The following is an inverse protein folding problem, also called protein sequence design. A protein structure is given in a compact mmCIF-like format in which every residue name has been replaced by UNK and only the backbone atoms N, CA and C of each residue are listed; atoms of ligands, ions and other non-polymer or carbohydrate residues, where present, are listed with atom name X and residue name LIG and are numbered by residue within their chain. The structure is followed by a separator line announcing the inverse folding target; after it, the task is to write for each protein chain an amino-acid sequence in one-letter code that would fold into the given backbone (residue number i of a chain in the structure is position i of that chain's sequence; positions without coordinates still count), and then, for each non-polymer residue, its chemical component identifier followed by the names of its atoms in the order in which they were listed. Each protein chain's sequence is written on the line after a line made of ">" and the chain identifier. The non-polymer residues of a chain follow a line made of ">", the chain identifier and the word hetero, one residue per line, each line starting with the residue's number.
data_IF_776850821236
#
_entry.id   IF_776850821236
#
_cell.length_a   1.000
_cell.length_b   1.000
_cell.length_c   1.000
_cell.angle_alpha   90.00
_cell.angle_beta   90.00
_cell.angle_gamma   90.00
#
_symmetry.space_group_name_H-M   'P 1'
#
loop_
_entity.id
_entity.type
_entity.pdbx_description
1 polymer ?
#
# COMPACT_ATOMS: atom_id res chain seq x y z
N UNK A 1 -36.11 25.37 3.58
CA UNK A 1 -34.55 25.22 3.82
C UNK A 1 -33.71 24.00 4.45
N UNK A 2 -34.64 23.48 4.79
CA UNK A 2 -33.48 22.32 5.52
C UNK A 2 -33.36 20.58 4.65
N UNK A 3 -33.86 20.80 3.27
CA UNK A 3 -33.56 19.84 2.13
C UNK A 3 -31.59 19.51 2.01
N UNK A 4 -31.08 20.79 2.55
CA UNK A 4 -29.94 20.90 1.69
C UNK A 4 -28.76 21.04 2.34
N UNK A 5 -28.69 20.58 3.82
CA UNK A 5 -27.94 20.46 4.64
C UNK A 5 -27.31 19.10 4.86
N UNK A 6 -27.39 18.29 3.86
CA UNK A 6 -26.49 16.81 3.97
C UNK A 6 -25.42 17.05 3.76
N UNK A 7 -24.27 16.13 4.07
CA UNK A 7 -22.97 15.96 3.75
C UNK A 7 -22.78 16.10 2.17
N UNK A 8 -23.73 14.61 1.96
CA UNK A 8 -23.62 14.52 0.29
C UNK A 8 -24.05 15.65 -0.85
N UNK A 9 -25.04 16.66 -0.13
CA UNK A 9 -25.33 17.35 -0.91
C UNK A 9 -24.59 18.71 -1.14
N UNK A 10 -24.09 18.82 0.19
CA UNK A 10 -23.09 19.85 -0.09
C UNK A 10 -21.51 19.40 -0.51
N UNK A 11 -21.29 18.26 -0.82
CA UNK A 11 -20.26 17.76 -1.70
C UNK A 11 -20.69 17.60 -3.21
N UNK A 12 -21.73 17.50 -3.78
CA UNK A 12 -22.46 18.12 -5.03
C UNK A 12 -22.65 19.50 -5.45
N UNK A 13 -22.84 20.08 -4.32
CA UNK A 13 -23.06 21.61 -4.49
C UNK A 13 -21.46 21.97 -4.90
N UNK A 14 -20.69 21.82 -3.94
CA UNK A 14 -19.43 22.43 -3.66
C UNK A 14 -18.57 21.51 -5.47
N UNK A 15 -18.84 20.60 -6.37
CA UNK A 15 -18.77 19.90 -7.35
C UNK A 15 -18.99 20.84 -8.35
N UNK A 16 -20.29 21.04 -8.89
CA UNK A 16 -20.79 22.38 -9.59
C UNK A 16 -20.03 23.71 -9.53
N UNK A 17 -20.06 24.08 -7.84
CA UNK A 17 -19.41 25.15 -8.38
C UNK A 17 -17.65 25.59 -8.43
N UNK A 18 -17.11 24.22 -8.48
CA UNK A 18 -15.60 24.19 -9.00
C UNK A 18 -15.84 24.07 -10.76
N UNK A 19 -17.12 23.59 -10.75
CA UNK A 19 -16.90 23.24 -12.70
C UNK A 19 -17.89 24.96 -12.95
N UNK A 20 -18.17 25.75 -12.37
CA UNK A 20 -17.98 27.18 -12.12
C UNK A 20 -17.40 27.94 -12.28
N UNK A 21 -15.76 27.52 -11.92
CA UNK A 21 -15.02 28.38 -11.88
C UNK A 21 -15.32 28.98 -10.21
N UNK A 22 -15.78 29.19 -9.25
CA UNK A 22 -16.34 29.62 -8.52
C UNK A 22 -15.99 28.92 -7.16
N UNK A 23 -14.38 29.12 -7.15
CA UNK A 23 -13.24 28.36 -6.50
C UNK A 23 -13.47 28.35 -4.97
N UNK A 24 -13.86 29.54 -4.61
CA UNK A 24 -13.59 29.50 -2.77
C UNK A 24 -15.21 29.40 -1.80
N UNK A 25 -16.22 29.22 -2.98
CA UNK A 25 -17.52 28.67 -2.70
C UNK A 25 -17.62 26.93 -2.55
N UNK A 26 -16.64 26.90 -3.56
CA UNK A 26 -16.43 25.43 -3.75
C UNK A 26 -16.33 24.56 -2.42
N UNK A 27 -15.06 25.59 -2.25
CA UNK A 27 -14.35 25.22 -0.67
C UNK A 27 -14.66 24.99 0.69
N UNK A 28 -15.92 26.17 0.65
CA UNK A 28 -16.77 26.36 1.64
C UNK A 28 -17.81 25.42 2.00
N UNK A 29 -18.08 24.88 0.31
CA UNK A 29 -19.26 23.76 0.57
C UNK A 29 -19.03 21.97 1.08
N UNK A 30 -17.48 22.39 0.08
CA UNK A 30 -16.61 20.78 0.50
C UNK A 30 -16.36 20.42 2.00
N UNK A 31 -16.07 22.13 2.42
CA UNK A 31 -15.20 22.03 4.07
C UNK A 31 -16.52 21.23 4.88
N UNK A 32 -17.92 21.55 4.35
CA UNK A 32 -19.20 21.10 5.47
C UNK A 32 -19.78 19.81 4.18
N UNK A 33 -18.90 18.84 3.81
CA UNK A 33 -19.19 18.00 3.04
C UNK A 33 -18.75 16.93 3.46
N UNK A 34 -18.83 15.65 2.64
CA UNK A 34 -18.50 14.13 3.29
C UNK A 34 -16.47 14.54 3.21
N UNK A 35 -15.92 13.59 3.33
CA UNK A 35 -14.35 13.63 3.63
C UNK A 35 -13.79 13.27 2.63
N UNK A 36 -14.29 13.17 1.78
CA UNK A 36 -13.96 13.44 0.14
C UNK A 36 -13.61 14.78 -0.28
N UNK A 37 -14.41 15.36 -0.03
CA UNK A 37 -15.15 17.00 -0.50
C UNK A 37 -14.04 17.79 0.52
N UNK A 38 -13.70 17.55 1.58
CA UNK A 38 -12.77 18.02 2.41
C UNK A 38 -11.52 17.92 1.68
N UNK A 39 -11.18 16.52 1.76
CA UNK A 39 -9.70 16.34 0.30
C UNK A 39 -9.51 16.85 -0.35
N UNK A 40 -10.70 17.31 -1.37
CA UNK A 40 -10.73 17.93 -2.85
C UNK A 40 -10.94 19.97 -2.19
N UNK A 41 -11.08 20.17 -1.33
CA UNK A 41 -11.20 21.72 -0.64
C UNK A 41 -9.81 21.93 -0.31
N UNK A 42 -9.04 20.77 0.38
CA UNK A 42 -7.91 21.23 0.24
C UNK A 42 -7.01 21.34 -0.51
N UNK A 43 -6.91 20.63 -1.79
CA UNK A 43 -6.43 20.96 -3.36
C UNK A 43 -6.42 22.00 -3.37
N UNK A 44 -7.97 22.51 -3.63
CA UNK A 44 -8.04 23.39 -4.28
C UNK A 44 -7.37 25.04 -3.73
N UNK A 45 -7.48 25.05 -1.90
CA UNK A 45 -7.08 25.71 -1.64
C UNK A 45 -5.31 26.13 -1.56
N UNK A 46 -4.86 25.20 -1.83
CA UNK A 46 -3.27 24.97 -2.73
C UNK A 46 -3.07 25.61 -3.30
N UNK A 47 -3.75 25.11 -4.60
CA UNK A 47 -3.67 25.97 -5.96
C UNK A 47 -4.12 27.08 -6.20
N UNK A 48 -4.90 27.86 -4.50
CA UNK A 48 -4.84 29.19 -4.78
C UNK A 48 -3.92 29.66 -4.07
N UNK A 49 -2.95 28.81 -3.68
CA UNK A 49 -1.68 29.64 -2.82
C UNK A 49 -2.20 29.82 -1.38
N UNK A 50 -3.49 29.30 -1.21
CA UNK A 50 -3.85 29.55 0.35
C UNK A 50 -3.05 28.57 1.12
N UNK A 51 -2.01 28.12 1.01
CA UNK A 51 -1.27 26.84 2.26
C UNK A 51 -1.57 26.72 3.21
N UNK A 52 -1.74 28.07 4.27
CA UNK A 52 -1.77 27.97 5.45
C UNK A 52 -3.78 27.35 5.86
N UNK A 53 -4.19 27.93 5.29
CA UNK A 53 -5.79 27.14 5.10
C UNK A 53 -5.99 25.95 4.90
N UNK A 54 -5.08 25.50 3.98
CA UNK A 54 -5.04 23.97 3.14
C UNK A 54 -4.35 23.30 4.39
N UNK A 55 -3.64 23.90 5.45
CA UNK A 55 -2.84 23.19 6.26
C UNK A 55 -4.07 22.37 7.36
N UNK A 56 -4.73 23.81 7.84
CA UNK A 56 -5.39 23.75 8.61
C UNK A 56 -6.78 22.48 8.60
N UNK A 57 -6.98 22.62 7.55
CA UNK A 57 -7.84 21.11 6.86
C UNK A 57 -7.12 19.72 7.26
N UNK A 58 -6.02 20.00 6.45
CA UNK A 58 -5.10 18.84 6.27
C UNK A 58 -5.31 18.40 7.74
N UNK A 59 -4.61 18.70 8.59
CA UNK A 59 -4.81 18.44 10.22
C UNK A 59 -6.04 17.86 10.55
N UNK A 60 -7.41 18.59 10.61
CA UNK A 60 -8.60 18.08 10.85
C UNK A 60 -8.73 16.90 10.01
N UNK A 61 -8.61 16.93 8.88
CA UNK A 61 -9.20 15.69 8.24
C UNK A 61 -7.75 14.46 8.93
N UNK A 62 -6.64 14.75 8.79
CA UNK A 62 -6.00 13.54 9.65
C UNK A 62 -6.26 13.18 11.08
N UNK A 63 -6.85 14.17 11.53
CA UNK A 63 -7.04 13.62 13.25
C UNK A 63 -8.26 12.51 12.81
N UNK A 64 -8.98 12.63 12.10
CA UNK A 64 -10.58 11.97 11.81
C UNK A 64 -10.02 10.27 11.99
N UNK A 65 -10.90 9.37 11.18
CA UNK A 65 -11.10 8.18 10.67
C UNK A 65 -11.19 7.64 9.19
N UNK A 66 -11.23 8.84 8.23
CA UNK A 66 -11.57 9.14 7.25
C UNK A 66 -10.63 8.23 6.29
N UNK A 67 -11.03 7.49 5.19
CA UNK A 67 -9.78 6.93 4.14
C UNK A 67 -8.68 7.93 3.65
N UNK A 68 -8.84 9.42 4.01
CA UNK A 68 -8.03 10.60 3.68
C UNK A 68 -7.08 10.80 4.89
N UNK A 69 -7.48 10.15 5.92
CA UNK A 69 -6.56 10.52 7.56
C UNK A 69 -5.06 10.54 7.25
N UNK A 70 -4.01 9.56 6.72
CA UNK A 70 -3.22 9.18 6.68
C UNK A 70 -2.22 9.68 5.74
N UNK A 71 -3.25 10.25 4.28
CA UNK A 71 -2.86 11.10 3.34
C UNK A 71 -2.54 12.97 3.51
N UNK A 72 -4.07 12.94 4.45
CA UNK A 72 -3.82 14.65 4.94
C UNK A 72 -2.37 14.34 5.88
N UNK A 73 -2.57 13.13 6.79
CA UNK A 73 -1.19 13.34 7.74
C UNK A 73 -0.20 14.05 6.71
N UNK A 74 0.16 12.98 5.94
CA UNK A 74 1.56 13.14 5.52
C UNK A 74 1.57 14.68 4.85
N UNK A 75 0.37 14.94 3.91
CA UNK A 75 0.65 16.01 3.11
C UNK A 75 0.77 17.29 3.94
N UNK A 76 -0.16 17.44 5.53
CA UNK A 76 0.46 18.36 6.37
C UNK A 76 1.61 18.38 6.67
N UNK A 77 2.61 17.31 6.96
CA UNK A 77 3.79 17.36 7.43
C UNK A 77 4.54 17.90 6.29
N UNK A 78 4.45 17.66 4.75
CA UNK A 78 5.26 18.51 3.92
C UNK A 78 5.11 19.59 3.96
N UNK A 79 3.84 19.93 3.97
CA UNK A 79 3.08 21.65 3.76
C UNK A 79 3.84 22.19 5.17
N UNK A 80 3.70 21.86 6.43
CA UNK A 80 3.96 22.65 7.42
C UNK A 80 5.57 22.99 7.11
N UNK A 81 6.61 21.87 6.65
CA UNK A 81 7.61 21.70 6.28
C UNK A 81 7.96 23.24 5.70
N UNK A 82 7.33 23.28 4.27
CA UNK A 82 7.66 24.76 3.50
C UNK A 82 7.18 25.60 3.98
N UNK A 83 6.16 25.65 5.01
CA UNK A 83 5.94 26.93 5.27
C UNK A 83 6.64 27.29 6.63
N UNK A 84 7.57 26.70 6.74
CA UNK A 84 8.58 26.90 8.15
C UNK A 84 7.80 26.72 9.95
N UNK A 85 6.69 25.81 10.06
CA UNK A 85 5.83 25.76 11.14
C UNK A 85 6.10 24.27 11.60
N UNK A 86 6.75 24.49 12.47
CA UNK A 86 7.87 23.27 13.24
C UNK A 86 6.79 22.72 14.23
N UNK A 87 5.71 23.40 14.88
CA UNK A 87 4.19 22.69 15.58
C UNK A 87 4.05 21.71 14.47
N UNK A 88 3.01 22.33 14.17
CA UNK A 88 2.25 21.52 12.61
C UNK A 88 2.95 20.78 12.09
N UNK A 89 4.33 21.15 11.71
CA UNK A 89 5.05 19.74 11.39
C UNK A 89 5.53 18.11 11.84
N UNK A 90 5.38 18.67 13.70
CA UNK A 90 5.39 17.57 14.50
C UNK A 90 4.16 16.94 14.49
N UNK A 91 3.32 18.25 14.95
CA UNK A 91 1.45 17.26 15.07
C UNK A 91 1.39 16.36 13.83
N UNK A 92 1.95 16.76 12.89
CA UNK A 92 1.35 16.29 11.39
C UNK A 92 2.04 14.67 11.45
N UNK A 93 3.54 14.97 11.71
CA UNK A 93 3.98 13.69 12.09
C UNK A 93 3.74 12.55 12.94
N UNK A 94 3.30 12.96 13.76
CA UNK A 94 2.13 12.06 14.87
C UNK A 94 1.19 11.43 14.21
N UNK A 95 0.35 12.07 13.76
CA UNK A 95 -1.01 11.71 12.89
C UNK A 95 -0.64 10.56 12.35
N UNK A 96 0.75 10.61 10.99
CA UNK A 96 0.59 9.81 10.15
C UNK A 96 1.10 8.38 10.74
N UNK A 97 0.29 7.25 10.41
CA UNK A 97 0.13 5.66 10.69
C UNK A 97 1.18 4.98 9.58
N UNK A 98 1.31 3.56 10.61
CA UNK A 98 1.98 2.71 9.75
C UNK A 98 3.09 3.38 9.37
N UNK A 99 4.05 2.32 8.01
CA UNK A 99 5.05 2.28 7.14
C UNK A 99 5.55 3.53 6.87
N UNK A 100 4.17 4.71 6.62
CA UNK A 100 4.61 6.03 6.11
C UNK A 100 5.28 6.57 6.70
N UNK A 101 5.24 6.18 8.43
CA UNK A 101 5.64 7.23 9.50
C UNK A 101 7.01 6.85 9.34
N UNK A 102 8.10 5.60 9.19
CA UNK A 102 9.19 4.96 8.62
C UNK A 102 10.02 5.77 8.06
N UNK A 103 9.18 5.75 6.65
CA UNK A 103 10.00 6.63 5.77
C UNK A 103 10.35 8.58 6.31
N UNK A 104 9.50 8.80 7.04
CA UNK A 104 9.45 10.38 7.53
C UNK A 104 10.51 10.11 8.92
N UNK A 105 11.13 9.06 9.48
CA UNK A 105 11.91 8.87 10.16
C UNK A 105 11.33 9.35 11.52
N UNK A 106 9.80 8.32 11.41
CA UNK A 106 9.23 7.57 13.25
C UNK A 106 9.98 6.69 13.60
N UNK A 107 9.75 6.08 14.80
CA UNK A 107 10.42 4.55 15.53
C UNK A 107 10.10 3.86 14.41
N UNK A 108 10.78 2.68 14.19
CA UNK A 108 10.86 1.69 13.55
C UNK A 108 9.21 0.77 13.98
N UNK A 109 8.61 0.03 13.53
CA UNK A 109 7.61 -0.70 13.86
C UNK A 109 8.22 -1.84 15.27
N UNK A 110 7.27 -2.07 16.25
CA UNK A 110 8.07 -2.84 17.49
C UNK A 110 8.50 -3.99 16.33
N UNK A 111 9.87 -4.71 17.53
CA UNK A 111 10.20 -5.98 17.34
C UNK A 111 9.15 -6.76 17.78
N UNK A 112 8.84 -8.18 17.10
CA UNK A 112 8.04 -9.33 17.55
C UNK A 112 8.12 -9.32 19.50
N UNK A 113 6.74 -9.51 20.23
CA UNK A 113 7.61 -9.86 21.66
C UNK A 113 8.93 -11.38 21.48
N UNK A 114 9.81 -11.56 22.42
CA UNK A 114 10.23 -12.47 22.62
C UNK A 114 9.60 -13.85 22.69
N UNK A 115 9.90 -15.01 21.63
CA UNK A 115 9.34 -16.27 21.92
C UNK A 115 9.06 -16.79 23.36
N UNK A 116 8.51 -17.64 23.79
CA UNK A 116 8.45 -18.26 25.15
C UNK A 116 9.76 -18.83 24.59
N UNK A 117 10.09 -19.16 26.34
CA UNK A 117 11.76 -20.03 26.15
C UNK A 117 11.68 -21.55 25.96
N UNK A 118 10.52 -21.96 25.85
CA UNK A 118 9.59 -23.55 25.50
C UNK A 118 8.76 -23.26 24.16
N UNK A 119 9.00 -24.46 23.42
CA UNK A 119 8.59 -24.51 21.97
C UNK A 119 7.30 -24.69 22.12
N UNK A 120 5.74 -24.02 21.36
CA UNK A 120 4.44 -24.25 21.58
C UNK A 120 4.44 -25.98 21.64
N UNK A 121 3.09 -26.34 22.37
CA UNK A 121 2.66 -27.43 22.63
C UNK A 121 2.66 -28.57 21.56
N UNK A 122 2.21 -27.59 20.00
CA UNK A 122 2.33 -28.23 19.05
C UNK A 122 3.55 -28.57 18.11
N UNK A 123 4.28 -28.22 18.43
CA UNK A 123 5.81 -28.24 17.60
C UNK A 123 5.91 -29.48 17.43
N UNK A 124 5.65 -30.93 18.26
CA UNK A 124 6.06 -31.68 17.88
C UNK A 124 5.13 -33.11 16.87
N UNK A 125 4.12 -32.18 16.84
CA UNK A 125 3.12 -32.54 16.14
C UNK A 125 3.29 -32.03 14.65
N UNK A 126 3.78 -31.18 14.75
CA UNK A 126 4.01 -30.01 13.41
C UNK A 126 4.84 -30.79 12.83
N UNK A 127 6.42 -30.61 13.75
CA UNK A 127 7.09 -31.66 13.23
C UNK A 127 7.07 -33.00 12.50
N UNK A 128 6.25 -33.85 13.40
CA UNK A 128 6.08 -34.95 12.83
C UNK A 128 5.32 -34.99 11.29
N UNK A 129 4.12 -34.04 11.38
CA UNK A 129 3.12 -34.10 10.10
C UNK A 129 4.32 -33.53 8.87
N UNK A 130 4.88 -32.76 9.19
CA UNK A 130 5.44 -32.31 7.87
C UNK A 130 6.81 -33.60 7.38
N UNK A 131 7.55 -34.16 8.30
CA UNK A 131 8.15 -35.52 8.19
C UNK A 131 7.69 -36.71 7.50
N UNK A 132 6.28 -36.89 7.70
CA UNK A 132 5.19 -37.62 6.75
C UNK A 132 4.53 -36.98 5.61
N UNK A 133 5.02 -35.46 5.24
CA UNK A 133 4.58 -35.03 4.03
C UNK A 133 3.18 -34.24 3.79
N UNK A 134 2.89 -34.07 5.23
CA UNK A 134 0.96 -34.10 5.70
C UNK A 134 1.12 -32.37 5.60
N UNK A 135 1.65 -31.07 5.11
CA UNK A 135 1.92 -30.03 5.44
C UNK A 135 0.76 -29.73 5.34
N UNK A 136 -0.46 -29.64 5.18
CA UNK A 136 -1.87 -29.06 4.47
C UNK A 136 -2.33 -29.32 6.28
N UNK A 137 -2.01 -30.51 7.14
CA UNK A 137 -2.94 -31.10 8.08
C UNK A 137 -1.63 -30.45 9.17
N UNK A 138 -0.20 -29.96 9.07
CA UNK A 138 0.36 -29.22 9.76
C UNK A 138 -0.06 -27.88 10.13
N UNK A 139 -0.75 -27.52 8.36
CA UNK A 139 -1.16 -26.06 8.88
C UNK A 139 -2.07 -25.89 9.15
N UNK A 140 -3.38 -27.04 9.45
CA UNK A 140 -4.52 -26.94 10.37
C UNK A 140 -4.05 -26.63 11.59
N UNK A 141 -3.46 -27.60 12.27
CA UNK A 141 -2.59 -27.96 13.28
C UNK A 141 -2.67 -26.54 14.23
N UNK A 142 -1.74 -25.56 13.54
CA UNK A 142 -0.97 -24.25 13.70
C UNK A 142 -2.31 -23.27 13.86
N UNK A 143 -3.00 -23.44 13.05
CA UNK A 143 -4.54 -22.56 12.96
C UNK A 143 -5.39 -22.78 14.20
N UNK A 144 -5.28 -23.96 14.19
CA UNK A 144 -6.20 -23.99 15.21
C UNK A 144 -5.22 -24.00 16.44
N UNK A 145 -4.09 -23.92 16.96
CA UNK A 145 -3.75 -23.25 17.94
C UNK A 145 -3.62 -21.63 18.24
N UNK A 146 -3.24 -21.04 17.16
CA UNK A 146 -3.74 -19.72 16.97
C UNK A 146 -5.16 -19.01 17.02
N UNK A 147 -5.94 -19.90 17.18
CA UNK A 147 -7.77 -20.25 17.19
C UNK A 147 -7.71 -19.87 18.69
N UNK A 148 -7.13 -20.87 19.36
CA UNK A 148 -7.48 -21.50 20.71
C UNK A 148 -6.56 -20.28 21.69
N UNK A 149 -5.13 -20.16 21.20
CA UNK A 149 -4.15 -19.10 21.83
C UNK A 149 -4.17 -18.07 21.10
N UNK A 150 -4.47 -17.06 20.95
CA UNK A 150 -4.26 -16.10 19.76
C UNK A 150 -3.08 -15.42 20.33
N UNK A 151 -2.34 -14.79 21.82
CA UNK A 151 -1.60 -14.89 22.15
C UNK A 151 -0.02 -15.06 21.59
N UNK A 152 0.02 -16.77 21.50
CA UNK A 152 1.13 -17.24 21.56
C UNK A 152 1.20 -17.40 19.95
N UNK A 153 1.32 -16.35 19.30
CA UNK A 153 1.29 -15.81 18.09
C UNK A 153 2.92 -15.94 17.26
N UNK A 154 3.50 -15.23 19.02
CA UNK A 154 5.22 -15.15 18.44
C UNK A 154 5.69 -16.70 18.31
N UNK A 155 5.67 -17.03 18.74
CA UNK A 155 5.99 -18.54 18.52
C UNK A 155 5.21 -19.52 17.25
N UNK A 156 4.29 -19.46 16.93
CA UNK A 156 3.37 -20.11 15.91
C UNK A 156 3.76 -19.10 14.75
N UNK A 157 3.90 -17.77 14.35
CA UNK A 157 3.77 -17.33 13.48
C UNK A 157 5.27 -18.11 11.96
N UNK A 158 6.28 -18.07 13.25
CA UNK A 158 7.42 -18.97 12.02
C UNK A 158 7.07 -20.36 11.32
N UNK A 159 6.18 -21.08 12.45
CA UNK A 159 5.85 -22.60 11.43
C UNK A 159 4.94 -22.09 10.25
N UNK A 160 4.25 -21.14 10.69
CA UNK A 160 2.89 -20.38 9.47
C UNK A 160 3.89 -20.47 8.11
N UNK A 161 5.61 -19.45 8.34
CA UNK A 161 5.70 -19.22 7.52
C UNK A 161 6.98 -20.43 6.43
N UNK A 162 6.94 -21.23 7.41
CA UNK A 162 8.33 -22.72 6.78
C UNK A 162 7.01 -23.72 6.56
N UNK A 163 5.74 -23.24 6.76
CA UNK A 163 4.20 -24.51 5.37
C UNK A 163 4.35 -23.31 5.02
N UNK A 164 4.87 -22.42 4.27
CA UNK A 164 4.07 -21.66 3.16
C UNK A 164 3.07 -20.90 3.03
N UNK A 165 2.47 -20.51 4.64
CA UNK A 165 1.35 -20.15 5.49
C UNK A 165 1.42 -18.38 5.15
N UNK A 166 2.01 -17.69 4.34
CA UNK A 166 2.30 -16.67 4.40
C UNK A 166 1.13 -15.75 4.92
N UNK A 167 -0.32 -15.66 4.32
CA UNK A 167 -1.00 -15.01 4.23
C UNK A 167 -1.74 -14.70 5.68
N UNK A 168 -1.56 -15.62 6.71
CA UNK A 168 -2.23 -16.19 7.60
C UNK A 168 -1.14 -15.46 8.97
N UNK A 169 0.29 -16.17 8.68
CA UNK A 169 1.60 -15.19 9.21
C UNK A 169 1.76 -13.93 9.39
N UNK A 170 1.43 -13.57 8.22
CA UNK A 170 1.80 -12.09 7.95
C UNK A 170 0.37 -11.30 8.95
N UNK A 171 -0.66 -11.64 8.91
CA UNK A 171 -2.44 -11.14 9.43
C UNK A 171 -1.89 -11.54 11.01
N UNK A 172 -1.43 -12.36 11.51
CA UNK A 172 -1.13 -12.52 12.92
C UNK A 172 -0.19 -12.11 13.94
N UNK A 173 1.21 -11.56 12.86
CA UNK A 173 2.29 -10.72 13.08
C UNK A 173 1.80 -9.15 13.29
N UNK A 174 0.92 -8.75 12.75
CA UNK A 174 0.43 -7.20 12.30
C UNK A 174 0.56 -6.61 14.09
N UNK A 175 0.88 -5.27 14.50
CA UNK A 175 1.75 -4.94 13.36
C UNK A 175 3.19 -4.87 13.83
N UNK A 176 3.75 -5.84 13.79
CA UNK A 176 5.18 -6.19 14.17
C UNK A 176 5.75 -5.99 13.17
N UNK A 177 7.60 -6.17 13.21
CA UNK A 177 8.21 -6.27 11.71
C UNK A 177 8.21 -7.88 11.74
N UNK A 178 7.94 -9.20 12.40
CA UNK A 178 7.54 -10.45 11.63
C UNK A 178 6.65 -10.72 10.55
N UNK A 179 5.37 -9.28 10.44
CA UNK A 179 4.75 -9.58 9.40
C UNK A 179 5.44 -9.14 8.37
N UNK A 180 6.98 -8.92 8.13
CA UNK A 180 7.59 -8.57 6.59
C UNK A 180 8.26 -9.69 6.60
N UNK A 181 8.06 -10.95 6.43
CA UNK A 181 8.55 -11.75 5.80
C UNK A 181 9.25 -11.70 4.71
N UNK A 182 10.33 -12.60 3.81
CA UNK A 182 11.15 -12.48 2.64
C UNK A 182 10.66 -14.04 2.09
N UNK A 183 9.61 -14.46 2.09
CA UNK A 183 9.84 -15.79 1.00
C UNK A 183 10.27 -15.59 -0.42
N UNK A 184 10.81 -16.68 -1.14
CA UNK A 184 11.25 -16.80 -2.51
C UNK A 184 12.54 -15.92 -2.58
N UNK A 185 13.44 -16.19 -1.65
CA UNK A 185 14.22 -14.87 -1.45
C UNK A 185 15.26 -14.72 -2.73
N UNK A 186 15.35 -16.07 -3.24
CA UNK A 186 16.28 -16.12 -4.10
C UNK A 186 16.05 -15.60 -5.68
N UNK A 187 15.06 -15.94 -5.88
CA UNK A 187 13.77 -15.22 -6.90
C UNK A 187 13.57 -14.30 -6.86
N UNK A 188 13.26 -13.68 -6.07
CA UNK A 188 13.06 -11.95 -5.34
C UNK A 188 14.12 -11.04 -5.23
N UNK A 189 15.54 -11.73 -5.26
CA UNK A 189 16.52 -10.79 -4.87
C UNK A 189 17.28 -10.67 -6.28
N UNK A 190 17.03 -11.73 -7.10
CA UNK A 190 17.83 -12.37 -8.50
C UNK A 190 17.05 -11.44 -9.47
N UNK A 191 15.95 -11.38 -9.36
CA UNK A 191 14.86 -10.96 -10.51
C UNK A 191 14.89 -9.41 -10.58
N UNK A 192 14.87 -9.00 -9.08
CA UNK A 192 14.76 -7.66 -8.69
C UNK A 192 16.42 -6.95 -9.63
N UNK A 193 17.61 -7.53 -8.81
CA UNK A 193 18.59 -6.97 -9.16
C UNK A 193 18.76 -7.15 -11.00
N UNK A 194 18.45 -8.12 -11.59
CA UNK A 194 18.36 -8.54 -13.12
C UNK A 194 17.32 -7.25 -13.80
N UNK A 195 16.30 -7.15 -13.23
CA UNK A 195 15.44 -5.52 -13.71
C UNK A 195 16.29 -4.68 -13.21
N UNK A 196 16.83 -4.11 -11.90
CA UNK A 196 17.12 -2.74 -11.69
C UNK A 196 16.37 -2.62 -10.83
N UNK A 197 15.32 -3.27 -9.94
CA UNK A 197 14.83 -2.47 -8.92
C UNK A 197 15.27 -3.13 -7.99
N UNK A 198 14.74 -2.28 -6.86
CA UNK A 198 14.76 -2.57 -5.47
C UNK A 198 14.16 -3.75 -5.28
N UNK A 199 15.06 -4.79 -4.67
CA UNK A 199 14.67 -5.93 -4.08
C UNK A 199 13.21 -5.68 -2.99
N UNK A 200 13.30 -4.51 -2.11
CA UNK A 200 12.37 -4.00 -1.07
C UNK A 200 11.17 -3.63 -1.76
N UNK A 201 11.18 -2.76 -2.81
CA UNK A 201 10.18 -3.01 -3.55
C UNK A 201 9.37 -3.69 -3.98
N UNK A 202 9.98 -4.87 -4.36
CA UNK A 202 9.49 -5.89 -5.56
C UNK A 202 8.51 -6.48 -4.53
N UNK A 203 9.12 -6.98 -2.58
CA UNK A 203 8.69 -7.70 -1.76
C UNK A 203 7.50 -7.33 -1.14
N UNK A 204 7.63 -5.61 -1.27
CA UNK A 204 6.46 -4.71 -0.83
C UNK A 204 5.36 -4.60 -2.30
N UNK A 205 5.65 -4.79 -2.89
CA UNK A 205 4.61 -5.33 -4.07
C UNK A 205 3.65 -6.36 -3.97
N UNK A 206 4.56 -7.30 -3.61
CA UNK A 206 4.15 -9.14 -3.53
C UNK A 206 3.38 -9.02 -2.18
N UNK A 207 4.15 -8.38 -1.31
CA UNK A 207 3.23 -8.50 -0.17
C UNK A 207 2.01 -7.67 -0.45
N UNK A 208 2.03 -6.45 -0.91
CA UNK A 208 0.48 -5.98 -1.08
C UNK A 208 -0.83 -7.04 -2.08
N UNK A 209 0.14 -7.27 -3.08
CA UNK A 209 -0.85 -8.06 -3.81
C UNK A 209 -1.58 -9.71 -3.78
N UNK A 210 -0.63 -9.83 -2.87
CA UNK A 210 -1.21 -11.54 -2.75
C UNK A 210 -0.87 -11.80 -0.76
N UNK A 211 -0.04 -11.07 -0.15
CA UNK A 211 0.57 -11.61 0.67
C UNK A 211 1.39 -13.26 0.62
N UNK A 212 2.14 -12.92 -0.43
CA UNK A 212 2.82 -14.40 -0.77
C UNK A 212 2.29 -15.72 -1.25
N UNK A 213 0.59 -15.36 -1.40
CA UNK A 213 -0.29 -16.38 -1.90
C UNK A 213 0.07 -17.03 -3.08
N UNK A 214 0.61 -17.94 -3.45
CA UNK A 214 1.09 -17.74 -5.26
C UNK A 214 -0.16 -18.49 -5.45
N UNK A 215 -1.61 -19.21 -5.14
CA UNK A 215 -2.66 -19.55 -5.54
C UNK A 215 -3.70 -18.26 -5.56
N UNK A 216 -3.34 -17.06 -5.21
CA UNK A 216 -4.49 -16.28 -4.87
C UNK A 216 -5.22 -15.58 -6.25
N UNK A 217 -6.30 -16.05 -6.43
CA UNK A 217 -7.34 -15.33 -7.33
C UNK A 217 -7.73 -13.96 -6.76
N UNK A 218 -7.99 -12.68 -7.31
CA UNK A 218 -8.92 -11.43 -6.83
C UNK A 218 -10.46 -12.15 -7.62
N UNK A 219 -11.19 -11.28 -7.09
CA UNK A 219 -12.87 -11.17 -7.46
C UNK A 219 -12.23 -10.32 -8.68
N UNK A 220 -11.70 -9.57 -9.16
CA UNK A 220 -11.82 -9.10 -11.05
C UNK A 220 -11.08 -10.17 -11.98
N UNK A 221 -10.39 -11.48 -11.30
CA UNK A 221 -10.15 -12.45 -11.99
C UNK A 221 -8.21 -12.03 -11.98
N UNK A 222 -7.51 -11.43 -10.97
CA UNK A 222 -6.41 -11.40 -10.95
C UNK A 222 -5.42 -12.40 -10.71
N UNK A 223 -4.15 -12.96 -11.10
CA UNK A 223 -4.13 -13.87 -10.38
C UNK A 223 -2.46 -13.81 -9.87
N UNK A 224 -2.13 -14.82 -9.16
CA UNK A 224 -0.73 -15.56 -8.80
C UNK A 224 -0.26 -14.33 -8.01
N UNK A 225 0.86 -14.80 -7.28
CA UNK A 225 1.69 -13.30 -6.46
C UNK A 225 1.68 -12.51 -6.79
N UNK A 226 1.79 -11.75 -8.13
CA UNK A 226 1.91 -10.43 -8.42
C UNK A 226 0.61 -9.89 -8.97
N UNK A 227 -0.83 -10.80 -8.81
CA UNK A 227 -2.24 -10.02 -9.10
C UNK A 227 -1.90 -9.74 -10.30
N UNK A 228 -1.42 -10.48 -11.58
CA UNK A 228 -1.94 -10.25 -12.60
C UNK A 228 -3.07 -10.35 -13.54
N UNK A 229 -3.92 -9.87 -14.19
CA UNK A 229 -4.98 -9.76 -15.07
C UNK A 229 -4.14 -10.88 -16.31
N UNK A 230 -5.29 -11.22 -17.20
CA UNK A 230 -4.62 -12.01 -17.64
C UNK A 230 -3.76 -11.54 -19.31
N UNK A 231 -4.52 -10.69 -19.23
CA UNK A 231 -4.00 -9.84 -20.68
C UNK A 231 -2.44 -9.21 -20.53
N UNK A 232 -2.61 -8.34 -18.85
CA UNK A 232 -1.20 -8.14 -18.51
C UNK A 232 -0.19 -9.06 -18.07
N UNK A 233 -0.40 -10.08 -18.20
CA UNK A 233 0.37 -11.29 -17.99
C UNK A 233 0.65 -11.96 -19.65
N UNK A 234 0.06 -12.35 -20.25
CA UNK A 234 0.09 -12.20 -21.63
C UNK A 234 1.38 -11.13 -22.37
N UNK A 235 1.12 -10.16 -22.18
CA UNK A 235 1.95 -8.76 -22.46
C UNK A 235 3.46 -8.64 -21.68
N UNK A 236 3.28 -9.19 -20.56
CA UNK A 236 4.37 -9.03 -20.09
C UNK A 236 5.59 -10.26 -20.40
N UNK A 237 5.03 -11.83 -20.80
CA UNK A 237 5.21 -13.23 -21.24
C UNK A 237 5.91 -12.41 -22.54
N UNK A 238 5.12 -11.09 -23.79
CA UNK A 238 5.58 -10.70 -24.87
C UNK A 238 6.90 -10.04 -24.74
N UNK A 239 6.91 -9.47 -23.78
CA UNK A 239 7.97 -8.29 -23.48
C UNK A 239 9.67 -9.17 -22.54
N UNK A 240 9.67 -10.53 -22.38
CA UNK A 240 10.07 -11.54 -21.69
C UNK A 240 11.06 -12.14 -22.97
N UNK A 241 9.88 -12.41 -24.52
CA UNK A 241 10.24 -12.72 -25.96
C UNK A 241 9.75 -14.42 -25.50
N UNK A 242 8.75 -14.99 -24.36
CA UNK A 242 8.59 -16.10 -23.99
C UNK A 242 6.87 -16.83 -24.11
N UNK A 243 6.54 -17.78 -24.44
CA UNK A 243 5.79 -17.96 -24.04
C UNK A 243 4.70 -17.62 -22.77
N UNK A 244 3.33 -17.20 -22.70
CA UNK A 244 3.08 -16.99 -21.24
C UNK A 244 3.22 -18.49 -20.28
N UNK A 245 3.88 -18.20 -19.10
CA UNK A 245 3.88 -19.15 -18.17
C UNK A 245 2.83 -19.24 -17.37
N UNK A 246 2.55 -20.51 -16.38
CA UNK A 246 1.65 -20.24 -15.32
C UNK A 246 1.60 -19.26 -14.69
N UNK A 247 0.40 -18.45 -14.13
CA UNK A 247 0.41 -17.74 -13.40
C UNK A 247 0.72 -17.61 -12.08
N UNK A 248 0.34 -18.64 -11.34
CA UNK A 248 0.43 -19.68 -10.50
C UNK A 248 1.97 -19.99 -10.27
N UNK A 249 3.07 -20.48 -10.75
CA UNK A 249 4.17 -20.91 -10.49
C UNK A 249 4.84 -18.96 -9.83
N UNK A 250 5.54 -19.85 -8.47
CA UNK A 250 5.89 -18.55 -7.89
C UNK A 250 7.04 -17.83 -8.76
N UNK A 251 8.01 -18.68 -9.08
CA UNK A 251 8.92 -18.13 -9.65
C UNK A 251 8.69 -17.37 -11.04
N UNK A 252 8.00 -17.93 -11.83
CA UNK A 252 7.58 -16.94 -12.81
C UNK A 252 6.40 -15.79 -12.67
N UNK A 253 6.00 -15.67 -11.19
CA UNK A 253 4.99 -14.87 -10.84
C UNK A 253 5.78 -13.31 -10.30
N UNK A 254 7.21 -13.89 -9.68
CA UNK A 254 8.33 -12.79 -9.56
C UNK A 254 9.25 -12.09 -10.55
N UNK A 255 9.09 -13.13 -11.35
CA UNK A 255 10.20 -12.76 -12.60
C UNK A 255 9.50 -11.87 -13.62
N UNK A 256 8.05 -12.43 -13.86
CA UNK A 256 6.38 -11.21 -14.16
C UNK A 256 6.87 -9.44 -13.88
N UNK A 257 6.60 -9.88 -11.89
CA UNK A 257 6.38 -8.84 -11.60
C UNK A 257 7.40 -7.79 -11.70
N UNK A 258 8.38 -8.34 -11.69
CA UNK A 258 10.18 -7.54 -11.91
C UNK A 258 10.41 -6.74 -13.01
N UNK A 259 10.26 -7.51 -13.71
CA UNK A 259 9.77 -7.23 -15.22
C UNK A 259 8.88 -6.19 -15.57
N UNK A 260 7.42 -6.48 -15.13
CA UNK A 260 6.52 -5.26 -15.33
C UNK A 260 7.02 -3.93 -14.79
N UNK A 261 7.11 -4.12 -13.18
CA UNK A 261 7.57 -3.11 -12.48
C UNK A 261 8.69 -1.61 -13.17
N UNK A 262 9.90 -2.84 -13.55
CA UNK A 262 10.75 -2.22 -14.20
C UNK A 262 10.37 -1.19 -15.77
N UNK A 263 9.73 -1.86 -16.38
CA UNK A 263 8.74 -1.11 -17.26
C UNK A 263 8.04 -0.26 -17.04
N UNK A 264 7.01 0.20 -16.05
CA UNK A 264 6.73 0.66 -15.44
C UNK A 264 6.87 2.27 -14.83
N UNK A 265 8.70 1.63 -13.87
CA UNK A 265 9.60 3.01 -13.84
C UNK A 265 9.81 3.48 -14.92
N UNK A 266 10.09 2.99 -16.40
CA UNK A 266 10.94 3.04 -17.40
C UNK A 266 9.49 4.00 -17.91
N UNK A 267 8.49 3.89 -17.88
CA UNK A 267 7.61 4.83 -18.60
C UNK A 267 7.40 6.22 -17.23
N UNK A 268 7.43 6.18 -16.34
CA UNK A 268 7.74 7.05 -15.34
C UNK A 268 8.72 7.86 -14.90
N UNK A 269 9.85 7.92 -16.17
CA UNK A 269 11.08 8.19 -15.94
C UNK A 269 10.99 9.69 -16.21
N UNK A 270 10.22 10.74 -16.03
CA UNK A 270 9.90 11.84 -15.93
C UNK A 270 9.99 12.55 -14.36
N UNK A 271 10.44 11.60 -13.71
CA UNK A 271 10.00 11.61 -12.29
C UNK A 271 11.62 10.84 -11.42
N UNK A 272 12.00 11.35 -10.46
CA UNK A 272 13.00 10.70 -9.88
C UNK A 272 13.18 9.99 -8.60
N UNK A 273 13.87 9.52 -7.92
CA UNK A 273 13.67 8.22 -6.74
C UNK A 273 12.30 8.33 -6.20
N UNK A 274 11.39 8.62 -5.08
CA UNK A 274 10.67 7.71 -4.51
C UNK A 274 8.99 8.41 -5.51
N UNK A 275 9.14 9.74 -6.42
CA UNK A 275 8.38 10.20 -6.93
C UNK A 275 8.16 9.32 -8.23
N UNK A 276 8.97 8.69 -8.90
CA UNK A 276 9.23 7.50 -9.62
C UNK A 276 8.92 6.29 -9.64
N UNK A 277 9.04 6.03 -8.09
CA UNK A 277 8.41 4.75 -7.16
C UNK A 277 7.33 4.49 -7.19
N UNK A 278 6.63 5.69 -6.75
CA UNK A 278 4.91 6.61 -6.58
C UNK A 278 4.41 6.43 -8.15
N UNK A 279 4.68 6.53 -9.24
CA UNK A 279 4.05 6.71 -10.25
C UNK A 279 3.86 5.27 -11.35
N UNK A 280 5.23 4.51 -10.61
CA UNK A 280 5.29 3.25 -11.01
C UNK A 280 4.09 2.29 -10.54
N UNK A 281 3.98 2.30 -9.42
CA UNK A 281 3.59 1.47 -8.29
C UNK A 281 1.65 1.84 -8.32
N UNK A 282 1.42 2.86 -8.65
CA UNK A 282 -0.08 3.84 -8.97
C UNK A 282 -0.90 3.18 -9.97
N UNK A 283 0.26 3.41 -11.07
CA UNK A 283 -0.02 3.12 -12.33
C UNK A 283 0.33 1.13 -12.47
N UNK A 284 1.05 0.21 -11.49
CA UNK A 284 1.03 -1.06 -11.06
C UNK A 284 -0.72 -1.69 -11.20
N UNK A 285 -1.66 -1.09 -10.40
CA UNK A 285 -2.71 -1.22 -9.90
C UNK A 285 -3.44 -0.66 -10.75
N UNK A 286 -3.47 0.81 -10.80
CA UNK A 286 -4.71 1.63 -11.49
C UNK A 286 -4.69 1.48 -13.02
N UNK A 287 -3.48 0.77 -13.98
CA UNK A 287 -3.32 0.54 -14.97
C UNK A 287 -2.35 1.65 -16.40
N UNK A 288 -1.38 1.93 -16.15
CA UNK A 288 -0.46 2.43 -16.66
C UNK A 288 -1.24 3.44 -17.71
N UNK A 289 -1.89 3.19 -18.88
CA UNK A 289 -2.60 3.73 -19.70
C UNK A 289 -3.88 5.17 -18.88
N UNK A 290 -4.59 4.79 -18.02
CA UNK A 290 -4.90 5.73 -17.14
C UNK A 290 -4.45 6.64 -16.20
N UNK A 291 -3.28 5.77 -15.88
CA UNK A 291 -2.39 6.82 -14.54
C UNK A 291 -1.65 7.64 -15.72
N UNK A 292 -1.10 7.17 -16.62
CA UNK A 292 -0.25 8.69 -17.28
C UNK A 292 -0.88 9.16 -17.83
N UNK A 293 -1.80 9.07 -18.60
CA UNK A 293 -3.30 10.11 -19.33
C UNK A 293 -3.37 11.40 -17.94
N UNK A 294 -4.07 10.75 -16.97
CA UNK A 294 -4.50 11.28 -15.97
C UNK A 294 -3.35 12.48 -14.98
N UNK A 295 -2.12 12.06 -15.02
CA UNK A 295 -1.01 12.73 -14.82
C UNK A 295 -0.71 14.08 -15.77
N UNK A 296 -0.82 13.57 -17.19
CA UNK A 296 -0.78 14.82 -18.47
C UNK A 296 -2.03 15.52 -17.92
N UNK A 297 -3.06 15.39 -17.83
CA UNK A 297 -4.36 15.90 -17.28
C UNK A 297 -4.50 17.19 -16.06
N UNK A 298 -4.03 16.29 -15.23
CA UNK A 298 -3.82 16.89 -13.86
C UNK A 298 -2.80 18.22 -14.10
N UNK A 299 -1.98 17.98 -15.22
CA UNK A 299 -0.26 18.71 -14.75
C UNK A 299 0.41 17.98 -13.46
N UNK A 300 0.61 16.68 -12.78
CA UNK A 300 1.14 16.15 -12.20
C UNK A 300 1.13 14.99 -11.73
N UNK A 301 2.09 14.22 -10.98
CA UNK A 301 1.43 12.96 -10.15
C UNK A 301 0.85 13.33 -8.89
N UNK A 302 0.98 14.65 -8.00
CA UNK A 302 0.72 14.97 -7.02
C UNK A 302 -0.99 15.50 -6.92
N UNK A 303 -0.99 16.12 -8.12
CA UNK A 303 -2.59 16.49 -8.52
C UNK A 303 -3.36 15.38 -8.90
N UNK A 304 -2.69 14.40 -9.55
CA UNK A 304 -3.51 13.40 -10.36
C UNK A 304 -4.07 12.87 -9.10
N UNK A 305 -2.95 12.53 -7.55
CA UNK A 305 -3.65 11.57 -7.17
C UNK A 305 -4.38 12.37 -6.24
N UNK A 306 -4.77 13.66 -6.09
CA UNK A 306 -5.44 14.20 -5.46
C UNK A 306 -6.92 14.47 -6.01
N UNK A 307 -6.97 15.02 -6.85
CA UNK A 307 -8.16 14.93 -8.16
C UNK A 307 -8.73 13.55 -8.59
N UNK A 308 -7.79 12.91 -8.89
CA UNK A 308 -8.43 11.21 -8.98
C UNK A 308 -9.66 10.58 -8.57
N UNK A 309 -10.82 10.79 -9.36
CA UNK A 309 -11.99 9.48 -8.70
C UNK A 309 -12.02 8.49 -8.09
N UNK A 310 -11.20 8.08 -8.63
CA UNK A 310 -10.50 6.19 -7.66
C UNK A 310 -10.21 6.38 -6.32
N UNK A 311 -10.27 6.49 -5.92
CA UNK A 311 -9.46 6.41 -4.22
C UNK A 311 -8.40 4.71 -4.15
N UNK A 312 -8.80 3.93 -4.93
CA UNK A 312 -7.96 2.60 -5.09
C UNK A 312 -6.38 2.70 -5.45
N UNK A 313 -6.31 3.85 -6.05
CA UNK A 313 -4.83 3.29 -6.62
C UNK A 313 -3.77 4.24 -5.25
N UNK A 314 -4.30 5.19 -5.09
CA UNK A 314 -3.91 6.28 -4.15
C UNK A 314 -4.08 5.30 -2.86
N UNK A 315 -4.88 4.26 -1.77
CA UNK A 315 -5.06 3.58 -1.32
C UNK A 315 -3.80 2.35 -1.43
N UNK A 316 -3.60 2.10 -3.11
CA UNK A 316 -2.86 0.97 -3.23
C UNK A 316 -1.23 1.94 -3.11
N UNK A 317 -0.88 2.75 -3.20
CA UNK A 317 0.47 3.66 -3.28
C UNK A 317 0.72 3.68 -1.94
N UNK A 318 -0.01 3.92 -0.92
CA UNK A 318 -0.18 4.08 0.47
C UNK A 318 0.78 2.92 1.36
N UNK A 319 -0.59 1.77 0.95
CA UNK A 319 -0.16 0.25 1.46
C UNK A 319 1.63 -0.20 1.34
N UNK A 320 1.39 -0.14 -0.41
CA UNK A 320 2.75 -0.56 -1.02
C UNK A 320 3.91 0.61 -0.62
N UNK A 321 4.24 2.04 -0.11
CA UNK A 321 5.05 2.51 0.16
C UNK A 321 5.60 2.04 2.04
N UNK A 322 4.16 1.94 2.69
CA UNK A 322 4.52 1.45 3.87
C UNK A 322 4.31 0.11 4.10
N UNK A 323 4.60 -1.11 3.14
CA UNK A 323 5.34 -2.06 3.21
C UNK A 323 6.84 -1.78 2.61
N UNK A 324 7.21 -0.87 1.63
CA UNK A 324 8.32 -0.60 1.02
C UNK A 324 9.33 -0.51 2.09
N UNK A 325 8.87 0.62 3.17
CA UNK A 325 9.66 1.29 4.23
C UNK A 325 9.66 -0.09 5.23
N UNK A 326 8.76 -0.86 5.42
CA UNK A 326 9.21 -1.93 6.40
C UNK A 326 10.16 -2.82 6.21
N UNK A 327 10.20 -3.28 4.92
CA UNK A 327 11.37 -4.10 4.17
C UNK A 327 12.69 -3.55 4.31
N UNK A 328 13.03 -2.40 4.32
CA UNK A 328 13.71 -1.44 4.27
C UNK A 328 14.38 -1.49 5.37
N UNK A 329 13.89 -1.44 6.60
CA UNK A 329 13.55 -1.11 7.90
C UNK A 329 14.42 -2.76 8.60
N UNK A 330 13.61 -3.61 7.19
CA UNK A 330 14.23 -5.25 8.57
C UNK A 330 15.21 -5.90 7.27
N UNK A 331 16.47 -6.42 8.04
CA UNK A 331 17.62 -6.57 7.43
C UNK A 331 17.30 -8.07 6.32
#
# INVERSE_FOLDING_TARGET
>A
MARYDHPESRYAQGRILEEMGRVLEAVEAYRQSIPQGVWRATGLLERQGLKKEALVLYLDLARGTSPYADDAALRAYILAGELGLAESRREALDLVQGGLGLLLGKEPLPPPPAPSSSPPPEASLVEALVAFGKEVWARGVVRYALWQRPGDWPALVPFLYRLGAYREGIRAAWPTLLAYPRPYREWVEGYARKAGVDPNLLYALLHVESRFDPLAVSPTGALGLGQFLRSTWEDVARMLGEPPADPFDPEASIRYAARYLRWLMDRCAAYRGLEQVACAVTAYNGGVGYILRGIAREGGLYAFLRFQERDEPREYLAKVLSAYAAYRATP
#
